data_IF_672802850641
#
_entry.id   IF_672802850641
#
_cell.length_a   1.000
_cell.length_b   1.000
_cell.length_c   1.000
_cell.angle_alpha   90.00
_cell.angle_beta   90.00
_cell.angle_gamma   90.00
#
_symmetry.space_group_name_H-M   'P 1'
#
loop_
_entity.id
_entity.type
_entity.pdbx_description
1 polymer ?
#
# COMPACT_ATOMS: atom_id res chain seq x y z
N UNK A 1 -27.84 -9.75 -14.14
CA UNK A 1 -29.35 -10.07 -14.32
C UNK A 1 -29.54 -11.43 -15.45
N UNK A 2 -28.84 -12.14 -15.21
CA UNK A 2 -29.07 -13.30 -16.39
C UNK A 2 -30.43 -13.60 -15.83
N UNK A 3 -31.59 -13.73 -16.97
CA UNK A 3 -33.17 -14.15 -16.75
C UNK A 3 -33.16 -15.61 -17.38
N UNK A 4 -33.45 -16.74 -16.46
CA UNK A 4 -33.56 -17.51 -16.63
C UNK A 4 -35.14 -18.41 -17.37
N UNK A 5 -35.09 -18.65 -18.47
CA UNK A 5 -36.77 -19.43 -18.96
C UNK A 5 -36.39 -21.19 -18.99
N UNK A 6 -37.57 -21.60 -18.47
CA UNK A 6 -37.88 -22.76 -18.86
C UNK A 6 -38.31 -23.21 -20.79
N UNK A 7 -37.90 -23.66 -21.26
CA UNK A 7 -38.26 -24.00 -22.44
C UNK A 7 -38.28 -25.37 -22.85
N UNK A 8 -39.67 -25.81 -23.69
CA UNK A 8 -39.86 -27.08 -23.69
C UNK A 8 -38.88 -27.72 -25.08
N UNK A 9 -38.68 -28.55 -24.84
CA UNK A 9 -37.84 -29.32 -26.44
C UNK A 9 -38.93 -30.34 -26.74
N UNK A 10 -40.08 -31.31 -25.84
CA UNK A 10 -40.70 -31.95 -27.02
C UNK A 10 -41.94 -31.54 -25.70
N UNK A 11 -43.11 -31.08 -25.68
CA UNK A 11 -44.01 -30.96 -24.96
C UNK A 11 -45.24 -32.08 -24.64
N UNK A 12 -45.17 -33.21 -25.70
CA UNK A 12 -45.74 -34.36 -25.16
C UNK A 12 -45.38 -35.42 -24.84
N UNK A 13 -43.83 -35.55 -24.39
CA UNK A 13 -42.79 -35.68 -23.59
C UNK A 13 -42.09 -35.33 -22.46
N UNK A 14 -42.53 -34.58 -22.12
CA UNK A 14 -42.50 -33.30 -20.73
C UNK A 14 -40.97 -33.55 -20.73
N UNK A 15 -40.17 -32.91 -22.25
CA UNK A 15 -38.66 -32.97 -21.94
C UNK A 15 -38.34 -31.40 -22.38
N UNK A 16 -37.69 -30.30 -20.71
CA UNK A 16 -37.38 -29.45 -20.84
C UNK A 16 -36.16 -28.74 -21.28
N UNK A 17 -35.44 -28.23 -21.24
CA UNK A 17 -34.05 -27.27 -21.53
C UNK A 17 -34.37 -26.16 -20.52
N UNK A 18 -33.33 -25.34 -19.98
CA UNK A 18 -33.28 -24.41 -19.53
C UNK A 18 -31.84 -23.73 -20.54
N UNK A 19 -31.99 -22.21 -20.73
CA UNK A 19 -31.58 -21.46 -21.65
C UNK A 19 -31.34 -20.08 -20.31
N UNK A 20 -30.20 -20.05 -20.82
CA UNK A 20 -29.64 -18.60 -19.79
C UNK A 20 -29.19 -17.87 -21.14
N UNK A 21 -30.34 -16.59 -20.81
CA UNK A 21 -30.88 -15.20 -21.86
C UNK A 21 -29.57 -14.39 -21.69
N UNK A 22 -28.38 -13.82 -22.29
CA UNK A 22 -26.97 -13.74 -22.61
C UNK A 22 -27.59 -12.15 -23.73
N UNK A 23 -27.56 -10.92 -22.99
CA UNK A 23 -28.47 -9.74 -24.29
C UNK A 23 -29.50 -10.87 -25.23
N UNK A 24 -29.43 -10.40 -26.46
CA UNK A 24 -30.32 -11.31 -27.62
C UNK A 24 -30.25 -12.84 -27.65
N UNK A 25 -29.32 -13.33 -27.43
CA UNK A 25 -28.96 -14.55 -27.34
C UNK A 25 -29.29 -15.18 -26.58
N UNK A 26 -29.88 -16.36 -26.87
CA UNK A 26 -30.50 -17.27 -25.87
C UNK A 26 -29.11 -18.95 -25.85
N UNK A 27 -28.52 -19.17 -24.71
CA UNK A 27 -27.25 -19.85 -24.74
C UNK A 27 -27.69 -20.68 -23.80
N UNK A 28 -27.66 -22.60 -24.34
CA UNK A 28 -28.18 -23.63 -23.50
C UNK A 28 -27.04 -24.02 -22.39
N UNK A 29 -27.61 -24.44 -21.28
CA UNK A 29 -27.03 -24.72 -19.90
C UNK A 29 -25.59 -25.54 -20.33
N UNK A 30 -25.60 -26.41 -21.74
CA UNK A 30 -24.76 -27.48 -21.24
C UNK A 30 -23.02 -26.51 -22.23
N UNK A 31 -23.73 -25.43 -23.02
CA UNK A 31 -22.78 -24.22 -23.23
C UNK A 31 -22.66 -23.07 -22.39
N UNK A 32 -23.12 -23.26 -21.36
CA UNK A 32 -22.37 -22.33 -20.16
C UNK A 32 -20.87 -22.13 -19.84
N UNK A 33 -20.47 -21.00 -19.51
CA UNK A 33 -19.45 -21.57 -18.16
C UNK A 33 -19.18 -22.51 -17.16
N UNK A 34 -18.21 -22.60 -16.88
CA UNK A 34 -17.56 -23.35 -16.01
C UNK A 34 -18.37 -22.83 -14.81
N UNK A 35 -17.98 -21.27 -14.48
CA UNK A 35 -18.96 -20.51 -13.54
C UNK A 35 -20.26 -20.57 -13.30
N UNK A 36 -20.83 -19.79 -14.82
CA UNK A 36 -22.31 -19.66 -14.60
C UNK A 36 -23.11 -21.25 -14.15
N UNK A 37 -22.24 -22.61 -14.26
CA UNK A 37 -22.90 -23.92 -14.12
C UNK A 37 -22.67 -24.07 -13.04
N UNK A 38 -21.68 -23.74 -12.22
CA UNK A 38 -21.83 -23.56 -10.89
C UNK A 38 -22.73 -22.98 -9.98
N UNK A 39 -22.58 -21.41 -10.13
CA UNK A 39 -23.48 -20.67 -9.69
C UNK A 39 -25.20 -21.67 -9.55
N UNK A 40 -25.62 -22.10 -11.04
CA UNK A 40 -26.82 -22.50 -11.11
C UNK A 40 -26.88 -23.67 -10.20
N UNK A 41 -25.94 -24.85 -10.04
CA UNK A 41 -25.30 -25.76 -9.64
C UNK A 41 -26.00 -25.61 -8.12
N UNK A 42 -25.28 -24.47 -7.31
CA UNK A 42 -25.64 -23.99 -5.90
C UNK A 42 -27.20 -23.64 -5.82
N UNK A 43 -27.35 -22.67 -6.75
CA UNK A 43 -28.75 -22.23 -6.90
C UNK A 43 -29.68 -23.63 -6.74
N UNK A 44 -29.72 -24.45 -8.00
CA UNK A 44 -30.58 -25.98 -7.28
C UNK A 44 -30.60 -26.41 -6.20
N UNK A 45 -29.09 -26.62 -5.87
CA UNK A 45 -29.14 -27.39 -4.12
C UNK A 45 -30.22 -26.53 -3.17
N UNK A 46 -30.02 -25.35 -3.41
CA UNK A 46 -30.80 -24.46 -2.30
C UNK A 46 -32.20 -24.55 -2.64
N UNK A 47 -32.45 -24.62 -3.32
CA UNK A 47 -34.07 -24.23 -4.28
C UNK A 47 -34.66 -26.27 -3.68
N UNK A 48 -33.88 -26.96 -4.50
CA UNK A 48 -34.31 -27.95 -4.49
C UNK A 48 -34.47 -29.13 -3.04
N UNK A 49 -33.38 -28.58 -2.39
CA UNK A 49 -33.74 -28.92 -1.22
C UNK A 49 -34.42 -28.06 -0.10
N UNK A 50 -35.44 -27.10 -0.56
CA UNK A 50 -35.94 -25.71 0.26
C UNK A 50 -35.90 -25.17 1.48
N UNK A 51 -34.19 -25.36 1.24
CA UNK A 51 -33.85 -24.56 2.28
C UNK A 51 -34.14 -23.13 2.93
N UNK A 52 -35.06 -23.55 4.24
CA UNK A 52 -35.24 -21.87 4.39
C UNK A 52 -35.29 -21.91 6.38
N UNK A 53 -34.53 -20.58 6.77
CA UNK A 53 -34.10 -20.71 8.21
C UNK A 53 -33.72 -21.31 8.59
N UNK A 54 -32.29 -21.76 7.84
CA UNK A 54 -31.47 -23.04 8.27
C UNK A 54 -29.74 -22.26 7.59
N UNK A 55 -28.99 -23.11 8.35
CA UNK A 55 -27.19 -22.11 7.83
C UNK A 55 -27.08 -23.26 6.78
N UNK A 56 -26.51 -23.06 6.05
CA UNK A 56 -25.85 -23.41 4.61
C UNK A 56 -24.32 -22.97 4.56
N UNK A 57 -23.41 -24.12 4.74
CA UNK A 57 -21.87 -24.16 4.63
C UNK A 57 -21.39 -24.23 3.80
N UNK A 58 -20.48 -23.66 2.92
CA UNK A 58 -19.79 -23.37 1.90
C UNK A 58 -18.31 -23.13 1.58
N UNK A 59 -17.87 -24.20 1.31
CA UNK A 59 -15.95 -24.47 1.81
C UNK A 59 -15.59 -23.98 -0.57
N UNK A 60 -14.89 -23.05 0.01
CA UNK A 60 -14.47 -22.33 -1.48
C UNK A 60 -15.19 -22.22 -2.79
N UNK A 61 -16.43 -21.54 -2.56
CA UNK A 61 -17.74 -21.02 -3.68
C UNK A 61 -16.75 -19.99 -4.79
N UNK A 62 -15.56 -19.80 -4.34
CA UNK A 62 -14.31 -18.82 -5.42
C UNK A 62 -13.99 -19.52 -6.50
N UNK A 63 -13.82 -20.97 -6.02
CA UNK A 63 -12.93 -22.10 -7.17
C UNK A 63 -13.30 -22.09 -8.36
N UNK A 64 -12.06 -21.77 -9.17
CA UNK A 64 -12.77 -21.59 -10.82
C UNK A 64 -13.71 -20.54 -11.28
N UNK A 65 -14.19 -19.35 -10.51
CA UNK A 65 -14.80 -18.49 -10.80
C UNK A 65 -14.09 -17.17 -10.88
N UNK A 66 -14.38 -16.42 -11.86
CA UNK A 66 -13.82 -15.53 -12.14
C UNK A 66 -14.62 -13.87 -11.33
N UNK A 67 -13.20 -12.87 -10.84
CA UNK A 67 -13.93 -12.45 -9.55
C UNK A 67 -15.04 -11.13 -9.77
N UNK A 68 -15.24 -11.41 -10.74
CA UNK A 68 -16.58 -10.54 -11.34
C UNK A 68 -17.79 -11.31 -10.98
N UNK A 69 -17.83 -13.12 -10.94
CA UNK A 69 -18.83 -14.19 -10.74
C UNK A 69 -18.87 -14.39 -9.15
N UNK A 70 -17.44 -14.01 -8.32
CA UNK A 70 -17.34 -14.65 -7.19
C UNK A 70 -17.92 -12.90 -6.47
N UNK A 71 -18.27 -11.45 -6.83
CA UNK A 71 -19.03 -10.64 -6.31
C UNK A 71 -20.78 -10.52 -6.51
N UNK A 72 -20.90 -11.52 -7.82
CA UNK A 72 -22.33 -11.71 -8.12
C UNK A 72 -22.60 -12.21 -6.83
N UNK A 73 -21.93 -13.87 -6.35
CA UNK A 73 -22.37 -15.12 -6.03
C UNK A 73 -22.71 -14.85 -4.26
N UNK A 74 -21.70 -13.64 -3.82
CA UNK A 74 -21.45 -12.92 -2.91
C UNK A 74 -23.20 -12.35 -2.74
N UNK A 75 -23.30 -11.15 -3.39
CA UNK A 75 -25.14 -10.91 -4.08
C UNK A 75 -25.63 -11.30 -3.51
N UNK A 76 -25.89 -12.19 -4.15
CA UNK A 76 -26.92 -13.76 -4.28
C UNK A 76 -27.11 -14.55 -2.52
N UNK A 77 -26.15 -14.45 -2.38
CA UNK A 77 -26.15 -15.23 -0.86
C UNK A 77 -26.86 -13.77 0.38
N UNK A 78 -26.64 -12.83 -0.34
CA UNK A 78 -27.52 -12.01 0.83
C UNK A 78 -28.42 -11.94 0.22
N UNK A 79 -29.05 -11.76 -0.53
CA UNK A 79 -30.43 -11.84 -1.12
C UNK A 79 -31.19 -12.94 -0.96
N UNK A 80 -30.51 -13.74 -0.80
CA UNK A 80 -31.19 -15.75 -0.76
C UNK A 80 -31.07 -15.36 1.32
N UNK A 81 -30.16 -14.95 2.04
CA UNK A 81 -30.16 -14.39 2.93
C UNK A 81 -31.52 -13.64 3.56
N UNK A 82 -31.67 -12.83 3.10
CA UNK A 82 -32.96 -12.16 3.89
C UNK A 82 -34.03 -12.68 2.98
N UNK A 83 -34.20 -13.14 2.00
CA UNK A 83 -35.57 -13.52 1.54
C UNK A 83 -35.96 -15.03 2.26
N UNK A 84 -34.73 -15.88 2.54
CA UNK A 84 -35.14 -17.53 2.96
C UNK A 84 -34.73 -17.28 4.27
N UNK A 85 -33.94 -16.45 4.66
CA UNK A 85 -33.52 -16.51 6.60
C UNK A 85 -32.42 -17.61 6.49
N UNK A 86 -31.82 -17.28 5.00
CA UNK A 86 -30.74 -18.36 5.61
C UNK A 86 -29.27 -17.79 6.19
N UNK A 87 -28.76 -18.19 7.13
CA UNK A 87 -27.43 -18.15 7.56
C UNK A 87 -26.09 -19.00 6.69
N UNK A 88 -25.28 -18.08 5.82
CA UNK A 88 -24.47 -18.24 5.30
C UNK A 88 -22.89 -18.64 5.91
N UNK A 89 -22.57 -19.81 5.92
CA UNK A 89 -21.04 -19.73 6.86
C UNK A 89 -20.18 -19.97 5.58
N UNK A 90 -19.27 -19.15 4.92
CA UNK A 90 -18.33 -19.13 3.86
C UNK A 90 -17.22 -19.22 4.26
N UNK A 91 -16.43 -20.27 3.78
CA UNK A 91 -14.79 -20.16 3.72
C UNK A 91 -14.29 -20.23 2.60
N UNK A 92 -13.41 -19.14 2.23
CA UNK A 92 -12.28 -18.51 1.19
C UNK A 92 -10.99 -17.76 1.26
N UNK A 93 -10.56 -17.95 0.36
CA UNK A 93 -9.53 -17.25 0.27
C UNK A 93 -9.30 -16.38 -1.01
N UNK A 94 -10.72 -15.74 -1.50
CA UNK A 94 -10.65 -14.70 -1.85
C UNK A 94 -11.37 -13.47 -1.31
N UNK A 95 -10.82 -12.76 -2.06
CA UNK A 95 -11.04 -11.31 -1.25
C UNK A 95 -12.07 -10.88 -2.05
N UNK A 96 -13.06 -11.19 -2.60
CA UNK A 96 -13.80 -10.58 -3.59
C UNK A 96 -15.25 -10.54 -2.50
N UNK A 97 -14.87 -11.70 -1.59
CA UNK A 97 -15.98 -11.66 -0.80
C UNK A 97 -16.54 -10.98 0.61
N UNK A 98 -15.04 -10.27 0.80
CA UNK A 98 -14.72 -9.16 1.81
C UNK A 98 -15.14 -7.74 0.99
N UNK A 99 -16.33 -7.40 2.27
CA UNK A 99 -17.06 -6.06 1.83
C UNK A 99 -17.11 -5.54 3.15
N UNK A 100 -17.62 -4.19 2.78
CA UNK A 100 -17.63 -2.95 3.75
C UNK A 100 -19.04 -3.60 4.81
N UNK A 101 -19.59 -3.97 3.99
CA UNK A 101 -20.97 -4.93 4.65
C UNK A 101 -20.39 -5.95 5.63
N UNK A 102 -19.71 -7.48 4.54
CA UNK A 102 -19.39 -8.16 4.84
C UNK A 102 -18.07 -8.25 6.14
N UNK A 103 -17.31 -7.50 6.05
CA UNK A 103 -16.18 -7.16 6.68
C UNK A 103 -16.41 -7.40 8.77
N UNK A 104 -17.92 -7.00 8.57
CA UNK A 104 -18.48 -7.32 10.59
C UNK A 104 -18.19 -8.35 10.82
N UNK A 105 -18.75 -9.42 9.57
CA UNK A 105 -18.95 -10.74 10.15
C UNK A 105 -17.69 -11.38 8.96
N UNK A 106 -16.70 -11.36 9.18
CA UNK A 106 -15.87 -11.92 8.40
C UNK A 106 -14.97 -12.37 9.86
N UNK A 107 -14.31 -13.61 9.68
CA UNK A 107 -13.64 -14.24 10.55
C UNK A 107 -12.13 -14.45 9.95
N UNK A 108 -11.00 -13.92 10.56
CA UNK A 108 -9.87 -14.58 9.87
C UNK A 108 -9.23 -15.24 10.08
N UNK A 109 -9.12 -16.59 9.85
CA UNK A 109 -8.38 -17.85 10.34
C UNK A 109 -7.00 -18.19 10.37
N UNK A 110 -6.07 -18.14 11.08
CA UNK A 110 -4.08 -17.84 10.72
C UNK A 110 -3.81 -19.08 11.51
N UNK A 111 -2.68 -19.45 10.90
CA UNK A 111 -2.14 -20.59 11.84
C UNK A 111 -0.72 -19.92 12.88
N UNK A 112 -0.72 -20.35 14.16
CA UNK A 112 0.50 -19.61 15.09
C UNK A 112 0.90 -20.62 15.83
N UNK A 113 1.57 -20.79 15.61
CA UNK A 113 2.70 -22.02 16.43
C UNK A 113 2.12 -23.54 16.80
N UNK A 114 1.44 -23.95 15.11
CA UNK A 114 1.09 -25.42 14.74
C UNK A 114 -0.63 -25.37 15.72
N UNK A 115 -1.00 -24.33 15.65
CA UNK A 115 -2.53 -23.75 16.42
C UNK A 115 -3.00 -23.08 15.57
N UNK A 116 -4.63 -23.65 15.12
CA UNK A 116 -5.19 -22.56 14.76
C UNK A 116 -5.96 -21.42 15.31
N UNK A 117 -5.70 -20.14 15.24
CA UNK A 117 -5.86 -19.08 15.59
C UNK A 117 -7.19 -18.40 15.16
N UNK A 118 -8.37 -17.81 15.75
CA UNK A 118 -9.66 -16.84 14.76
C UNK A 118 -9.23 -15.80 15.18
N UNK A 119 -9.06 -14.76 14.80
CA UNK A 119 -9.35 -13.63 14.58
C UNK A 119 -10.61 -12.84 14.61
N UNK A 120 -11.40 -12.31 15.10
CA UNK A 120 -12.94 -11.83 15.23
C UNK A 120 -12.35 -10.40 15.24
N UNK A 121 -12.63 -9.46 13.91
CA UNK A 121 -12.55 -7.89 13.85
C UNK A 121 -13.95 -7.70 15.26
N UNK A 122 -12.90 -6.89 16.20
CA UNK A 122 -14.16 -6.35 17.30
C UNK A 122 -14.34 -4.88 16.03
N UNK A 123 -15.84 -4.99 15.78
CA UNK A 123 -16.41 -4.12 15.06
C UNK A 123 -17.09 -3.20 15.97
N UNK A 124 -17.11 -3.36 17.47
CA UNK A 124 -17.47 -2.91 18.68
C UNK A 124 -16.55 -1.41 18.85
N UNK A 125 -17.24 -0.60 18.89
CA UNK A 125 -15.90 1.24 18.77
C UNK A 125 -15.47 1.33 17.67
N UNK A 126 -15.62 0.39 16.26
CA UNK A 126 -15.32 1.05 15.31
C UNK A 126 -16.54 1.82 14.59
N UNK A 127 -15.95 3.03 14.07
CA UNK A 127 -16.77 4.55 13.35
C UNK A 127 -17.03 3.61 12.21
N UNK A 128 -18.63 3.60 11.34
CA UNK A 128 -18.48 3.23 10.55
C UNK A 128 -17.60 3.77 9.19
N UNK A 129 -17.36 5.17 9.73
CA UNK A 129 -16.07 5.99 8.65
C UNK A 129 -15.04 5.32 8.85
N UNK A 130 -14.55 4.32 9.53
CA UNK A 130 -13.12 3.48 9.75
C UNK A 130 -13.08 2.27 9.08
N UNK A 131 -14.35 1.76 9.25
CA UNK A 131 -14.37 0.13 8.45
C UNK A 131 -14.72 0.85 6.79
N UNK A 132 -15.34 1.99 6.75
CA UNK A 132 -15.33 2.15 5.27
C UNK A 132 -14.19 2.80 4.84
N UNK A 133 -12.92 3.36 5.20
CA UNK A 133 -11.87 4.00 5.14
C UNK A 133 -10.57 2.90 4.92
N UNK A 134 -10.56 1.49 5.73
CA UNK A 134 -10.01 0.60 5.39
C UNK A 134 -10.44 0.00 4.41
N UNK A 135 -11.48 -0.55 4.07
CA UNK A 135 -12.30 -1.22 2.43
C UNK A 135 -11.58 -0.25 1.39
N UNK A 136 -12.36 1.23 1.19
CA UNK A 136 -12.12 1.99 0.40
C UNK A 136 -10.41 1.59 -0.21
N UNK A 137 -9.51 1.94 0.89
CA UNK A 137 -7.88 1.94 0.81
C UNK A 137 -7.54 0.46 0.24
N UNK A 138 -7.84 -0.70 0.77
CA UNK A 138 -7.49 -1.94 0.56
C UNK A 138 -8.06 -2.42 -0.99
N UNK A 139 -9.27 -1.86 -1.56
CA UNK A 139 -9.85 -1.58 -2.87
C UNK A 139 -8.91 -0.88 -4.13
N UNK A 140 -9.03 0.59 -3.63
CA UNK A 140 -8.15 1.15 -4.42
C UNK A 140 -7.11 0.91 -5.07
N UNK A 141 -6.40 0.52 -4.29
CA UNK A 141 -5.07 -0.06 -3.82
C UNK A 141 -4.21 -1.36 -4.60
N UNK A 142 -5.54 -1.82 -4.60
CA UNK A 142 -6.04 -3.86 -5.03
C UNK A 142 -4.80 -4.56 -4.17
N UNK A 143 -5.04 -4.03 -2.91
CA UNK A 143 -4.32 -4.82 -1.62
C UNK A 143 -5.11 -5.58 -1.03
N UNK A 144 -5.92 -6.26 -1.38
CA UNK A 144 -7.32 -7.38 -0.94
C UNK A 144 -6.27 -8.27 -0.45
N UNK A 145 -5.15 -8.86 -1.11
CA UNK A 145 -4.08 -9.86 -0.52
C UNK A 145 -4.02 -9.81 1.17
N UNK A 146 -4.37 -8.17 1.41
CA UNK A 146 -3.67 -8.28 2.80
C UNK A 146 -4.31 -8.73 3.70
N UNK A 147 -5.61 -9.30 3.96
CA UNK A 147 -6.44 -10.66 4.07
C UNK A 147 -6.11 -11.51 4.67
N UNK A 148 -5.49 -11.97 3.82
CA UNK A 148 -5.13 -13.52 3.70
C UNK A 148 -3.55 -13.41 4.15
N UNK A 149 -2.76 -12.59 4.45
CA UNK A 149 -1.87 -12.54 4.28
C UNK A 149 -1.26 -13.08 5.83
N UNK A 150 -0.10 -13.94 6.29
CA UNK A 150 0.16 -13.94 7.60
C UNK A 150 1.09 -12.53 8.30
N UNK A 151 1.54 -11.71 7.30
CA UNK A 151 2.61 -10.62 7.72
C UNK A 151 2.53 -9.71 6.59
N UNK A 152 2.43 -8.32 6.75
CA UNK A 152 2.62 -7.47 6.06
C UNK A 152 3.54 -6.34 5.63
N UNK A 153 4.46 -6.28 4.94
CA UNK A 153 5.68 -5.47 4.42
C UNK A 153 4.80 -4.05 4.00
N UNK A 154 5.13 -2.53 4.79
CA UNK A 154 4.41 -1.32 4.23
C UNK A 154 5.58 -0.44 3.40
N UNK A 155 5.69 -0.76 2.28
CA UNK A 155 6.71 0.16 1.45
C UNK A 155 5.75 1.56 1.33
N UNK A 156 6.71 2.54 1.23
CA UNK A 156 6.33 4.63 1.16
C UNK A 156 5.86 4.35 -0.39
N UNK A 157 6.94 3.69 -1.84
CA UNK A 157 6.84 3.94 -3.05
C UNK A 157 7.28 2.61 -4.20
N UNK A 158 6.86 3.12 -4.76
CA UNK A 158 7.44 2.20 -6.37
C UNK A 158 8.81 1.89 -6.30
N UNK A 159 10.07 2.61 -5.62
CA UNK A 159 11.04 2.24 -5.83
C UNK A 159 11.81 1.24 -5.08
N UNK A 160 11.05 0.93 -3.71
CA UNK A 160 11.78 0.21 -2.80
C UNK A 160 10.79 -1.29 -3.16
N UNK A 161 9.47 -1.11 -4.25
CA UNK A 161 8.57 -2.81 -4.47
C UNK A 161 9.46 -2.68 -5.85
N UNK A 162 9.95 -1.95 -6.63
CA UNK A 162 10.63 -2.65 -7.68
C UNK A 162 11.75 -3.29 -7.04
N UNK A 163 12.74 -2.84 -6.29
CA UNK A 163 13.60 -3.86 -5.52
C UNK A 163 13.24 -4.77 -4.97
N UNK A 164 12.94 -4.92 -4.49
CA UNK A 164 11.69 -6.07 -3.83
C UNK A 164 11.42 -7.75 -5.05
N UNK A 165 10.62 -6.53 -5.54
CA UNK A 165 10.66 -7.74 -7.12
C UNK A 165 11.43 -8.33 -7.66
N UNK A 166 12.61 -7.30 -7.97
CA UNK A 166 14.20 -7.87 -8.84
C UNK A 166 14.51 -9.38 -7.54
N UNK A 167 14.41 -8.69 -6.17
CA UNK A 167 15.42 -9.75 -5.11
C UNK A 167 14.53 -10.68 -5.39
N UNK A 168 13.24 -10.99 -4.83
CA UNK A 168 12.77 -12.19 -5.49
C UNK A 168 12.68 -12.81 -6.33
N UNK A 169 12.54 -12.46 -7.81
CA UNK A 169 12.79 -13.26 -8.52
C UNK A 169 14.13 -13.50 -8.85
N UNK A 170 15.42 -13.47 -8.35
CA UNK A 170 16.50 -13.81 -8.06
C UNK A 170 16.95 -14.55 -7.16
N UNK A 171 15.83 -15.54 -6.67
CA UNK A 171 15.82 -15.91 -5.20
C UNK A 171 17.16 -15.71 -4.20
N UNK A 172 17.26 -14.42 -3.97
CA UNK A 172 17.62 -13.81 -2.53
C UNK A 172 16.85 -13.41 -1.65
N UNK A 173 15.75 -13.19 -2.05
CA UNK A 173 14.70 -13.27 -1.16
C UNK A 173 13.76 -14.04 -0.69
N UNK A 174 13.48 -14.83 -0.20
CA UNK A 174 11.96 -15.99 0.46
C UNK A 174 11.19 -14.95 1.10
N UNK A 175 10.14 -14.96 0.32
CA UNK A 175 8.66 -14.22 0.73
C UNK A 175 7.77 -15.55 1.43
N UNK A 176 7.77 -15.87 1.97
CA UNK A 176 6.62 -17.05 2.69
C UNK A 176 5.19 -16.34 3.36
N UNK A 177 4.38 -16.62 2.93
CA UNK A 177 2.83 -15.81 3.13
C UNK A 177 2.93 -14.61 3.71
N UNK A 178 4.02 -13.15 2.86
CA UNK A 178 4.06 -12.41 3.46
C UNK A 178 3.69 -11.65 2.18
N UNK A 179 2.50 -10.24 2.29
CA UNK A 179 2.21 -9.29 1.29
C UNK A 179 3.19 -8.07 1.72
N UNK A 180 3.35 -7.37 0.61
CA UNK A 180 4.41 -6.39 0.31
C UNK A 180 3.53 -5.70 -0.74
N UNK A 181 3.39 -4.39 0.01
CA UNK A 181 2.31 -3.40 -0.22
C UNK A 181 2.84 -2.18 -0.25
N UNK A 182 2.96 -1.78 -1.89
CA UNK A 182 3.24 0.08 -1.88
C UNK A 182 2.08 0.80 -1.14
N UNK A 183 2.12 1.71 -0.77
CA UNK A 183 0.97 2.61 0.07
C UNK A 183 1.00 3.79 -0.55
N UNK A 184 1.50 3.81 -2.30
CA UNK A 184 1.98 5.45 -2.81
C UNK A 184 2.52 6.57 -2.26
N UNK A 185 2.23 6.57 -1.17
CA UNK A 185 2.19 7.90 -0.36
C UNK A 185 2.75 7.30 1.31
N UNK A 186 3.22 8.26 1.70
CA UNK A 186 3.36 7.85 3.03
C UNK A 186 2.38 8.14 4.13
N UNK A 187 1.63 9.35 3.64
CA UNK A 187 -0.09 10.14 4.03
C UNK A 187 -1.06 8.54 4.29
N UNK A 188 -0.69 7.88 3.33
CA UNK A 188 -1.44 6.39 3.91
C UNK A 188 -1.45 5.53 4.81
N UNK A 189 0.02 5.86 5.04
CA UNK A 189 0.71 4.76 6.30
C UNK A 189 -0.16 4.65 7.45
N UNK A 190 -0.37 5.55 8.01
CA UNK A 190 -1.50 5.89 9.63
C UNK A 190 -2.71 4.93 9.37
N UNK A 191 -3.26 4.84 8.34
CA UNK A 191 -4.34 3.85 7.84
C UNK A 191 -4.33 3.01 7.76
N UNK A 192 -2.87 2.57 6.91
CA UNK A 192 -2.79 0.82 6.58
C UNK A 192 -2.56 0.00 8.12
N UNK A 193 -1.43 1.45 8.75
CA UNK A 193 -1.20 1.08 10.34
C UNK A 193 -2.62 0.68 11.23
N UNK A 194 -3.56 1.61 11.29
CA UNK A 194 -4.47 1.57 11.89
C UNK A 194 -5.77 -0.12 11.56
N UNK A 195 -5.42 -0.15 10.13
CA UNK A 195 -6.32 -1.71 9.49
C UNK A 195 -5.48 -3.03 10.01
N UNK A 196 -4.35 -2.81 9.77
CA UNK A 196 -3.62 -3.75 10.32
C UNK A 196 -3.33 -4.44 11.89
N UNK A 197 -3.71 -3.21 12.61
CA UNK A 197 -3.78 -3.37 14.11
C UNK A 197 -4.87 -3.65 14.55
N UNK A 198 -6.07 -3.01 14.01
CA UNK A 198 -7.46 -3.34 14.05
C UNK A 198 -7.68 -4.95 13.50
N UNK A 199 -7.41 -5.76 12.68
CA UNK A 199 -7.06 -7.05 12.02
C UNK A 199 -6.01 -7.78 12.53
N UNK A 200 -5.35 -7.72 13.94
CA UNK A 200 -4.17 -8.19 14.30
C UNK A 200 -3.14 -8.96 13.09
N UNK A 201 -2.72 -8.72 12.42
CA UNK A 201 -2.00 -8.68 11.32
C UNK A 201 -0.64 -8.18 11.85
N UNK A 202 0.13 -8.91 11.88
CA UNK A 202 1.52 -8.54 12.18
C UNK A 202 2.01 -8.10 11.15
N UNK A 203 3.07 -6.72 10.75
CA UNK A 203 3.71 -5.85 9.78
C UNK A 203 4.87 -5.31 10.17
N UNK A 204 5.37 -4.70 9.30
CA UNK A 204 6.65 -4.23 9.14
C UNK A 204 6.50 -2.94 8.22
N UNK A 205 7.21 -1.47 8.31
CA UNK A 205 6.71 -0.11 7.59
C UNK A 205 8.69 -0.20 7.46
N UNK A 206 8.48 0.07 6.41
CA UNK A 206 9.65 1.22 5.75
C UNK A 206 9.30 2.45 5.35
N UNK A 207 10.02 3.65 5.86
CA UNK A 207 10.25 4.54 5.80
C UNK A 207 11.19 5.31 5.43
N UNK A 208 11.36 6.35 4.34
CA UNK A 208 12.58 7.28 4.16
C UNK A 208 12.46 8.14 5.54
N UNK A 209 13.51 8.54 5.58
CA UNK A 209 13.69 9.54 7.33
C UNK A 209 13.29 10.95 6.74
N UNK A 210 13.92 11.30 5.62
CA UNK A 210 13.18 12.44 5.22
C UNK A 210 14.23 13.70 5.98
N UNK A 211 15.42 13.79 6.44
CA UNK A 211 15.95 14.62 7.37
C UNK A 211 15.85 15.82 6.82
N UNK A 212 15.85 16.87 7.94
CA UNK A 212 15.92 18.74 7.81
C UNK A 212 16.80 19.38 8.14
N UNK A 213 17.94 18.64 7.85
CA UNK A 213 19.07 19.55 9.10
C UNK A 213 20.03 19.43 8.03
N UNK A 214 21.33 20.54 8.14
CA UNK A 214 22.27 20.90 7.68
C UNK A 214 23.65 19.45 7.18
N UNK A 215 23.93 19.57 6.68
CA UNK A 215 24.41 20.38 5.09
C UNK A 215 23.28 20.59 3.97
N UNK A 216 22.49 19.88 4.21
CA UNK A 216 21.23 19.43 3.08
C UNK A 216 20.09 21.04 2.80
N UNK A 217 19.80 21.63 3.35
CA UNK A 217 19.13 22.88 3.75
C UNK A 217 19.70 24.38 4.04
N UNK A 218 20.03 24.86 3.20
CA UNK A 218 20.41 26.82 3.32
C UNK A 218 19.33 27.36 3.15
N UNK A 219 19.07 28.40 3.92
CA UNK A 219 17.91 29.72 4.18
C UNK A 219 17.29 29.29 2.61
N UNK A 220 18.11 29.61 1.19
CA UNK A 220 17.61 30.08 0.52
C UNK A 220 15.90 28.86 -0.51
N UNK A 221 15.67 28.35 0.26
CA UNK A 221 14.18 27.32 0.30
C UNK A 221 13.74 26.77 1.51
N UNK A 222 13.15 27.77 2.05
CA UNK A 222 12.28 28.05 3.20
C UNK A 222 10.94 27.16 2.93
N UNK A 223 10.34 27.16 1.61
CA UNK A 223 9.33 25.96 1.12
C UNK A 223 9.95 24.19 1.31
N UNK A 224 11.03 23.89 0.58
CA UNK A 224 11.32 23.03 0.86
C UNK A 224 12.24 22.13 2.34
N UNK A 225 12.24 23.31 3.09
CA UNK A 225 12.58 22.51 4.46
C UNK A 225 11.32 22.20 5.14
N UNK A 226 10.06 23.32 5.14
CA UNK A 226 9.01 23.05 5.72
C UNK A 226 7.92 21.32 5.08
N UNK A 227 8.30 21.33 4.01
CA UNK A 227 7.78 20.48 3.20
C UNK A 227 8.49 19.06 4.05
N UNK A 228 9.52 19.10 4.13
CA UNK A 228 10.31 18.08 4.97
C UNK A 228 10.39 17.92 6.24
N UNK A 229 10.48 18.72 6.96
CA UNK A 229 9.73 19.29 8.52
C UNK A 229 8.53 18.52 8.51
N UNK A 230 7.46 18.68 7.24
CA UNK A 230 6.07 18.08 7.44
C UNK A 230 6.41 16.67 7.16
N UNK A 231 7.17 16.21 6.23
CA UNK A 231 7.54 14.69 5.92
C UNK A 231 8.35 13.48 7.39
N UNK A 232 9.13 14.56 7.94
CA UNK A 232 9.65 13.65 9.35
C UNK A 232 8.73 13.86 10.27
N UNK A 233 7.36 14.94 10.30
CA UNK A 233 7.00 14.85 11.43
C UNK A 233 5.67 13.71 11.23
N UNK A 234 5.27 13.53 9.87
CA UNK A 234 4.78 12.35 9.56
C UNK A 234 5.41 10.53 10.03
N UNK A 235 6.33 10.89 9.81
CA UNK A 235 7.39 9.90 10.51
C UNK A 235 7.48 9.48 11.99
N UNK A 236 7.00 10.70 12.90
CA UNK A 236 6.73 10.81 14.06
C UNK A 236 5.20 9.93 14.56
N UNK A 237 4.18 10.63 13.85
CA UNK A 237 2.82 9.99 13.70
C UNK A 237 3.10 8.86 13.59
N UNK A 238 3.38 8.28 12.78
CA UNK A 238 3.44 6.97 12.49
C UNK A 238 4.15 5.61 13.25
N UNK A 239 5.43 6.57 14.02
CA UNK A 239 5.80 5.92 14.80
C UNK A 239 5.39 5.21 16.25
N UNK A 240 4.44 6.46 16.54
CA UNK A 240 3.43 7.08 17.30
C UNK A 240 1.93 5.64 17.32
N UNK A 241 1.88 5.37 16.24
CA UNK A 241 0.55 4.92 15.66
C UNK A 241 0.59 3.00 15.68
N UNK A 242 2.08 2.90 15.93
CA UNK A 242 2.42 1.19 15.82
C UNK A 242 2.47 0.29 17.20
N UNK A 243 1.76 -0.51 16.69
CA UNK A 243 1.12 -1.64 18.00
C UNK A 243 2.31 -2.58 18.11
N UNK A 244 3.14 -2.04 18.84
CA UNK A 244 3.98 -3.14 19.58
C UNK A 244 4.26 -4.05 19.50
N UNK A 245 3.17 -4.85 20.05
CA UNK A 245 3.27 -6.33 19.86
C UNK A 245 2.74 -6.81 18.37
N UNK A 246 2.50 -6.08 17.66
CA UNK A 246 2.38 -6.38 15.86
C UNK A 246 3.18 -5.93 14.90
N UNK A 247 3.91 -4.88 15.25
CA UNK A 247 4.37 -4.00 14.45
C UNK A 247 5.74 -3.58 14.70
N UNK A 248 6.58 -3.52 13.39
CA UNK A 248 7.59 -2.81 13.61
C UNK A 248 8.32 -1.80 12.65
N UNK A 249 8.92 -0.56 12.80
CA UNK A 249 9.01 0.42 11.89
C UNK A 249 10.70 0.39 11.50
N UNK A 250 11.16 0.30 10.26
CA UNK A 250 12.41 0.51 10.04
C UNK A 250 12.52 1.95 8.94
N UNK A 251 13.70 2.95 9.51
CA UNK A 251 13.91 4.36 9.07
C UNK A 251 14.94 4.50 8.19
N UNK A 252 14.85 4.52 6.86
CA UNK A 252 16.34 4.48 6.03
C UNK A 252 17.12 5.76 5.95
N UNK A 253 17.74 6.13 6.50
CA UNK A 253 18.75 7.42 6.60
C UNK A 253 20.09 7.29 5.39
N UNK A 254 19.54 8.36 4.44
CA UNK A 254 18.71 9.72 4.68
C UNK A 254 17.20 9.27 3.61
N UNK A 255 17.19 8.18 2.94
CA UNK A 255 16.37 8.14 1.76
C UNK A 255 16.99 6.82 0.91
N UNK A 256 16.11 5.92 0.22
CA UNK A 256 16.81 4.93 -0.84
C UNK A 256 17.46 5.89 -1.51
N UNK A 257 17.35 6.63 -2.55
CA UNK A 257 18.56 7.36 -3.17
C UNK A 257 19.87 7.14 -2.72
N UNK A 258 19.91 8.19 -1.32
CA UNK A 258 21.32 8.39 -0.60
C UNK A 258 21.74 7.15 -0.38
N UNK A 259 21.07 5.80 0.19
CA UNK A 259 21.83 4.74 0.47
C UNK A 259 21.80 4.19 -0.53
N UNK A 260 21.86 4.45 -1.67
CA UNK A 260 22.59 3.77 -3.07
C UNK A 260 23.62 4.55 -3.83
N UNK A 261 23.38 5.49 -3.18
CA UNK A 261 24.31 6.72 -4.02
C UNK A 261 23.88 7.11 -5.16
N UNK A 262 22.44 7.44 -5.78
CA UNK A 262 21.94 7.78 -6.84
C UNK A 262 22.17 9.14 -6.94
N UNK A 263 23.14 9.75 -7.85
CA UNK A 263 22.98 11.23 -7.84
C UNK A 263 21.50 11.80 -8.60
N UNK A 264 21.32 13.00 -8.07
CA UNK A 264 20.16 14.42 -8.56
C UNK A 264 20.24 14.45 -9.56
N UNK A 265 20.76 14.05 -10.55
CA UNK A 265 20.86 14.00 -12.45
C UNK A 265 20.35 13.09 -12.67
N UNK A 266 21.12 12.27 -12.42
CA UNK A 266 20.44 10.39 -12.64
C UNK A 266 18.47 10.63 -12.59
N UNK A 267 18.23 11.03 -11.56
CA UNK A 267 17.07 11.38 -10.56
C UNK A 267 15.71 11.90 -11.69
N UNK A 268 16.61 13.20 -12.34
CA UNK A 268 16.08 14.02 -12.90
C UNK A 268 15.22 13.39 -14.64
N UNK A 269 16.60 12.95 -15.02
CA UNK A 269 17.00 12.49 -16.34
C UNK A 269 15.92 10.73 -16.52
N UNK A 270 16.02 9.94 -15.62
CA UNK A 270 14.97 8.97 -15.69
C UNK A 270 14.03 8.43 -15.08
N UNK A 271 13.72 9.76 -14.22
CA UNK A 271 12.52 9.28 -13.00
C UNK A 271 13.50 8.43 -11.63
N UNK A 272 12.87 8.23 -10.74
CA UNK A 272 12.79 7.65 -9.64
C UNK A 272 12.90 6.11 -9.82
N UNK A 273 12.23 5.61 -10.37
CA UNK A 273 12.25 4.17 -10.16
C UNK A 273 13.82 3.76 -11.19
N UNK A 274 13.55 4.36 -12.35
CA UNK A 274 14.72 3.53 -13.08
C UNK A 274 15.97 4.06 -13.40
N UNK A 275 16.33 5.31 -12.32
CA UNK A 275 17.76 5.68 -11.48
C UNK A 275 17.61 4.74 -10.57
N UNK A 276 16.96 4.09 -9.58
CA UNK A 276 17.23 3.34 -8.31
C UNK A 276 17.55 1.86 -9.57
N UNK A 277 16.82 1.53 -10.29
CA UNK A 277 17.29 0.22 -10.87
C UNK A 277 18.86 0.15 -11.20
N UNK A 278 19.16 1.01 -12.55
CA UNK A 278 20.34 1.45 -12.87
C UNK A 278 21.36 1.70 -11.73
N UNK A 279 21.29 2.36 -10.65
CA UNK A 279 22.06 2.26 -9.99
C UNK A 279 22.49 1.14 -9.22
N UNK A 280 21.15 -0.22 -8.67
CA UNK A 280 21.33 -1.08 -8.34
C UNK A 280 22.29 -2.02 -9.13
N UNK A 281 21.87 -2.48 -10.67
CA UNK A 281 22.43 -2.92 -11.38
C UNK A 281 24.14 -2.73 -11.75
N UNK A 282 24.68 -1.67 -11.57
CA UNK A 282 26.17 -0.74 -11.71
C UNK A 282 26.57 -1.61 -10.18
N UNK A 283 25.96 -1.27 -9.27
CA UNK A 283 26.37 -1.84 -8.27
C UNK A 283 26.92 -2.98 -7.47
N UNK A 284 26.04 -3.65 -8.62
CA UNK A 284 26.11 -5.14 -8.76
C UNK A 284 27.26 -5.51 -9.51
N UNK A 285 27.06 -5.26 -10.49
CA UNK A 285 28.25 -5.48 -11.59
C UNK A 285 29.76 -5.07 -10.92
N UNK A 286 29.24 -4.07 -9.79
CA UNK A 286 31.13 -3.90 -8.71
C UNK A 286 31.36 -4.68 -8.12
N UNK A 287 30.16 -5.44 -7.90
CA UNK A 287 30.62 -6.63 -6.54
C UNK A 287 30.49 -5.49 -5.15
N UNK A 288 29.85 -4.62 -5.06
CA UNK A 288 29.93 -3.40 -4.18
C UNK A 288 29.17 -3.87 -2.89
N UNK A 289 29.45 -3.68 -1.64
CA UNK A 289 29.18 -4.03 0.06
C UNK A 289 27.46 -3.85 0.10
N UNK A 290 27.26 -2.42 -0.54
CA UNK A 290 25.60 -1.87 -0.66
C UNK A 290 24.58 -2.69 -0.91
N UNK A 291 25.02 -3.79 -2.29
CA UNK A 291 23.85 -4.55 -2.52
C UNK A 291 23.24 -5.69 -1.23
N UNK A 292 24.67 -6.20 -0.41
CA UNK A 292 24.44 -7.22 0.58
C UNK A 292 23.64 -6.43 1.31
N UNK A 293 24.08 -5.10 2.09
CA UNK A 293 23.33 -4.49 2.92
C UNK A 293 21.77 -4.29 2.61
N UNK A 294 21.23 -4.46 1.33
CA UNK A 294 19.97 -3.79 0.89
C UNK A 294 19.45 -5.25 1.41
N UNK A 295 20.17 -6.12 0.52
CA UNK A 295 19.57 -7.69 1.14
C UNK A 295 19.29 -8.33 2.29
N UNK A 296 20.32 -7.75 3.36
CA UNK A 296 19.80 -7.62 4.92
C UNK A 296 19.30 -6.71 4.95
N UNK A 297 18.74 -5.67 4.96
CA UNK A 297 17.81 -4.66 5.22
C UNK A 297 16.37 -5.41 5.01
N UNK A 298 15.97 -5.88 3.27
CA UNK A 298 14.78 -6.62 3.18
C UNK A 298 15.19 -7.70 3.61
N UNK A 299 15.70 -8.37 3.70
CA UNK A 299 15.54 -9.80 5.15
C UNK A 299 14.67 -9.50 6.31
N UNK A 300 15.25 -8.47 6.73
CA UNK A 300 15.15 -7.68 8.26
C UNK A 300 13.62 -6.98 8.17
N UNK A 301 12.88 -6.77 6.84
CA UNK A 301 11.36 -6.40 6.73
C UNK A 301 10.53 -6.95 6.65
N UNK A 302 11.55 -8.70 5.80
CA UNK A 302 10.64 -9.69 6.15
C UNK A 302 10.28 -10.72 7.37
N UNK A 303 11.81 -10.48 8.52
CA UNK A 303 11.57 -10.79 9.64
C UNK A 303 12.33 -9.82 10.86
N UNK A 304 11.19 -9.18 10.68
CA UNK A 304 10.84 -8.26 12.25
C UNK A 304 11.38 -8.54 13.28
N UNK A 305 10.66 -9.85 13.39
CA UNK A 305 11.50 -10.50 14.57
C UNK A 305 12.73 -10.19 14.83
N UNK A 306 13.56 -10.14 14.14
CA UNK A 306 15.01 -10.36 14.33
C UNK A 306 15.47 -8.60 15.15
N UNK A 307 14.32 -7.40 14.80
CA UNK A 307 14.69 -6.12 15.15
C UNK A 307 14.60 -6.18 16.71
N UNK A 308 15.68 -6.04 17.23
CA UNK A 308 15.99 -5.50 18.78
C UNK A 308 15.24 -4.90 18.52
N UNK A 309 14.77 -3.38 18.52
CA UNK A 309 13.82 -2.27 18.91
C UNK A 309 12.34 -2.20 18.29
N UNK A 310 11.53 -2.16 18.66
CA UNK A 310 10.65 -1.42 17.50
C UNK A 310 10.44 -0.31 16.04
N UNK A 311 11.60 0.33 17.02
CA UNK A 311 11.61 1.30 15.90
C UNK A 311 13.15 1.36 15.45
N UNK A 312 13.70 0.61 14.43
CA UNK A 312 14.89 0.50 13.55
C UNK A 312 15.82 1.91 12.66
N UNK A 313 16.78 1.61 12.71
CA UNK A 313 17.19 2.38 11.48
C UNK A 313 17.65 0.95 10.42
N UNK A 314 18.35 1.43 9.25
CA UNK A 314 18.43 0.30 8.52
C UNK A 314 19.15 -1.14 9.19
N UNK A 315 20.47 -0.97 9.72
CA UNK A 315 21.35 -1.89 10.34
C UNK A 315 20.92 -2.27 11.87
N UNK A 316 19.62 -1.96 11.95
CA UNK A 316 18.65 -2.91 12.80
C UNK A 316 19.11 -1.89 14.87
N UNK A 317 19.82 -0.91 14.37
CA UNK A 317 19.79 -0.17 15.86
C UNK A 317 18.56 0.57 16.08
N UNK A 318 18.59 1.07 17.19
CA UNK A 318 17.42 2.02 17.64
C UNK A 318 17.84 3.36 16.57
N UNK A 319 16.52 3.65 16.37
CA UNK A 319 16.37 4.99 15.65
C UNK A 319 15.87 6.07 16.35
N UNK A 320 16.67 6.89 16.90
CA UNK A 320 16.20 7.70 18.21
C UNK A 320 15.95 9.07 17.34
N UNK A 321 14.58 9.93 17.34
CA UNK A 321 14.34 11.20 16.76
C UNK A 321 14.93 12.20 17.28
N UNK A 322 15.33 13.18 16.35
CA UNK A 322 16.33 14.12 16.44
C UNK A 322 15.17 15.44 16.98
N UNK A 323 15.50 15.60 17.81
CA UNK A 323 14.43 17.00 18.84
C UNK A 323 14.50 18.25 17.85
N UNK A 324 13.44 19.03 17.59
CA UNK A 324 13.18 20.05 16.70
C UNK A 324 13.99 21.27 17.93
N UNK A 325 14.08 21.22 18.89
CA UNK A 325 14.86 22.02 19.70
C UNK A 325 16.62 21.38 19.72
N UNK A 326 16.89 20.97 19.17
CA UNK A 326 18.59 20.15 19.62
C UNK A 326 19.05 20.56 17.90
N UNK A 327 18.58 20.95 17.21
CA UNK A 327 19.33 21.38 15.99
C UNK A 327 19.51 23.09 16.31
N UNK A 328 20.62 23.44 17.02
CA UNK A 328 21.27 24.61 17.33
C UNK A 328 21.31 25.22 15.53
N UNK A 329 20.72 26.08 14.64
CA UNK A 329 21.34 26.91 13.72
C UNK A 329 22.47 27.16 13.89
N UNK A 330 23.47 26.54 13.04
CA UNK A 330 25.08 26.97 13.13
C UNK A 330 24.53 28.41 13.13
N UNK A 331 25.26 29.46 14.38
CA UNK A 331 25.75 31.12 14.25
C UNK A 331 26.24 31.15 12.89
N UNK A 332 25.12 32.01 12.48
CA UNK A 332 24.81 32.49 10.62
C UNK A 332 27.01 32.40 10.46
N UNK A 333 27.66 31.78 9.73
CA UNK A 333 28.97 31.72 9.39
C UNK A 333 29.13 33.14 8.46
N UNK A 334 29.44 33.81 8.51
CA UNK A 334 29.93 35.24 8.29
C UNK A 334 30.26 35.30 6.43
N UNK A 335 30.84 34.20 6.45
CA UNK A 335 31.04 32.94 5.32
C UNK A 335 29.72 33.30 4.14
N UNK A 336 28.89 32.50 4.88
CA UNK A 336 27.33 32.88 4.16
C UNK A 336 26.81 34.01 3.81
N UNK A 337 27.01 35.03 4.74
CA UNK A 337 26.13 35.96 4.73
C UNK A 337 27.29 37.42 3.49
N UNK A 338 28.84 37.07 3.77
CA UNK A 338 29.16 37.59 2.45
C UNK A 338 28.84 36.94 1.17
N UNK A 339 28.85 35.62 0.89
CA UNK A 339 28.30 35.11 -0.28
C UNK A 339 26.99 35.47 -1.11
N UNK A 340 25.85 35.64 0.13
CA UNK A 340 24.57 36.07 -0.15
C UNK A 340 25.03 38.12 -0.73
N UNK A 341 25.93 38.75 0.30
CA UNK A 341 26.12 40.40 -0.16
C UNK A 341 26.81 40.43 -1.83
N UNK A 342 27.80 39.28 -1.79
CA UNK A 342 28.63 39.11 -3.50
C UNK A 342 27.76 39.01 -4.39
N UNK A 343 26.48 37.97 -4.25
CA UNK A 343 25.83 37.74 -5.33
C UNK A 343 25.13 38.77 -5.78
N UNK A 344 24.12 39.09 -4.62
CA UNK A 344 23.29 40.43 -4.67
C UNK A 344 23.91 42.19 -5.32
N UNK A 345 25.40 41.99 -4.93
CA UNK A 345 26.35 42.95 -5.32
C UNK A 345 26.47 42.67 -6.93
N UNK A 346 26.74 41.68 -7.65
CA UNK A 346 26.85 41.33 -8.88
C UNK A 346 25.84 41.50 -9.93
N UNK A 347 24.70 41.08 -9.19
CA UNK A 347 23.38 41.43 -9.61
C UNK A 347 22.65 42.51 -9.97
N UNK A 348 23.14 43.51 -9.30
CA UNK A 348 23.44 44.86 -8.49
C UNK A 348 24.34 45.75 -9.83
N UNK A 349 25.75 45.19 -9.73
CA UNK A 349 26.46 46.03 -10.80
C UNK A 349 26.07 45.53 -12.42
N UNK A 350 25.58 44.53 -12.52
CA UNK A 350 25.10 43.53 -13.84
C UNK A 350 24.08 44.51 -14.33
N UNK A 351 22.90 44.66 -13.42
CA UNK A 351 21.75 45.88 -13.59
C UNK A 351 22.86 47.16 -13.95
N UNK A 352 23.02 47.66 -13.17
CA UNK A 352 24.08 48.89 -13.65
C UNK A 352 24.80 49.15 -14.40
N UNK A 353 25.51 48.25 -15.24
CA UNK A 353 25.41 48.11 -16.89
C UNK A 353 25.01 48.25 -17.70
N UNK A 354 24.00 47.60 -17.39
CA UNK A 354 22.95 47.75 -18.74
C UNK A 354 22.17 48.93 -18.84
N UNK A 355 21.96 50.19 -17.80
CA UNK A 355 21.70 50.82 -17.70
C UNK A 355 22.14 52.21 -18.93
N UNK A 356 21.48 53.00 -19.23
CA UNK A 356 22.07 54.24 -20.91
C UNK A 356 22.45 55.22 -19.30
N UNK A 357 23.22 56.67 -19.76
CA UNK A 357 23.69 57.24 -19.05
C UNK A 357 22.70 58.14 -18.65
N UNK A 358 21.59 58.26 -19.11
CA UNK A 358 20.31 59.16 -18.75
C UNK A 358 19.88 58.50 -17.33
N UNK A 359 19.73 56.99 -17.69
CA UNK A 359 18.70 56.49 -16.75
C UNK A 359 19.56 56.11 -15.47
N UNK A 360 21.14 56.35 -15.46
CA UNK A 360 21.83 56.46 -14.49
C UNK A 360 22.21 57.58 -13.74
N UNK A 361 21.22 58.40 -13.84
CA UNK A 361 21.25 59.74 -13.82
C UNK A 361 20.40 60.03 -12.65
N UNK A 362 19.37 59.43 -13.23
CA UNK A 362 17.47 59.38 -12.71
C UNK A 362 17.95 58.72 -11.27
N UNK A 363 18.71 57.16 -11.52
CA UNK A 363 18.93 56.56 -10.03
C UNK A 363 19.47 57.04 -9.13
N UNK A 364 20.25 58.14 -9.82
CA UNK A 364 21.43 58.36 -8.57
C UNK A 364 20.86 59.48 -8.28
N UNK A 365 20.07 60.33 -8.78
CA UNK A 365 19.00 61.55 -8.13
C UNK A 365 17.72 60.72 -7.20
N UNK A 366 17.72 59.41 -7.44
CA UNK A 366 16.25 58.81 -6.19
C UNK A 366 17.50 58.36 -5.25
N UNK A 367 18.16 58.09 -4.54
CA UNK A 367 18.91 57.77 -3.77
C UNK A 367 20.29 58.47 -2.69
N UNK A 368 20.24 59.82 -3.65
CA UNK A 368 20.30 61.27 -2.91
C UNK A 368 19.57 61.34 -2.49
#
# INVERSE_FOLDING_TARGET
>A
YTNFELVPIDKQKNIYEITLKKGQKDIEITKASSGEKEIINLLFGIFAFNVKRGIVIIDEPDLHLHPRWQRLLLELFNDLSEERKIQFLIVTHSPQFITTNSIKNTFRVYKENETSRVFIPKTEGMEKSDIKGIFQIVNVLNNEKIFFADKVVLLEGQSEQLLFNILIQEDLLNVVNTSIINVQSKYNIPLFVKVLNSLKIPYCVMLDEDPFYLPYFTNSNLKKIRDKQKHYRLNLTIADGIDKSLGKLVILSPDLEGFLGVSKNQYIKLGKPTAIYRKFDELRKQNSPKVNELIDLFKLLLQPENLAFDISKQDGTEWQPIDKRSISLPLSNLSIVKNVIRNQLKGFKTFLSNLTSSEKGELKSLFD
#
